data_IF_767638981613
#
_entry.id   IF_767638981613
#
_cell.length_a   1.000
_cell.length_b   1.000
_cell.length_c   1.000
_cell.angle_alpha   90.00
_cell.angle_beta   90.00
_cell.angle_gamma   90.00
#
_symmetry.space_group_name_H-M   'P 1'
#
loop_
_entity.id
_entity.type
_entity.pdbx_description
1 polymer ?
#
# COMPACT_ATOMS: atom_id res chain seq x y z
N UNK A 1 0.68 -2.43 -5.85
CA UNK A 1 0.11 -1.86 -7.46
C UNK A 1 -0.99 -0.64 -6.54
N UNK A 2 -1.81 -0.84 -5.51
CA UNK A 2 -2.68 -0.35 -4.64
C UNK A 2 -2.05 1.48 -4.65
N UNK A 3 -0.79 1.23 -3.98
CA UNK A 3 0.18 2.13 -3.34
C UNK A 3 0.37 3.15 -4.37
N UNK A 4 0.44 2.96 -5.67
CA UNK A 4 1.43 3.19 -6.90
C UNK A 4 -0.38 3.90 -7.59
N UNK A 5 -1.25 3.47 -7.26
CA UNK A 5 -2.50 4.09 -7.79
C UNK A 5 -2.77 4.96 -7.46
N UNK A 6 -2.77 5.04 -5.86
CA UNK A 6 -3.01 6.00 -4.92
C UNK A 6 -2.30 6.75 -5.27
N UNK A 7 -0.82 7.13 -4.97
CA UNK A 7 -0.11 8.14 -5.41
C UNK A 7 -0.16 8.79 -6.93
N UNK A 8 -0.95 8.17 -7.48
CA UNK A 8 -0.77 8.66 -8.82
C UNK A 8 -2.28 9.45 -9.59
N UNK A 9 -3.32 8.93 -8.02
CA UNK A 9 -4.33 9.53 -8.05
C UNK A 9 -4.22 10.90 -7.15
N UNK A 10 -3.65 10.46 -5.97
CA UNK A 10 -3.44 11.94 -5.13
C UNK A 10 -2.70 13.18 -5.86
N UNK A 11 -1.49 12.51 -6.43
CA UNK A 11 -0.71 14.21 -7.68
C UNK A 11 -1.92 14.18 -8.27
N UNK A 12 -2.64 13.73 -9.26
CA UNK A 12 -3.93 14.52 -9.94
C UNK A 12 -4.39 14.91 -9.29
N UNK A 13 -5.01 14.92 -8.54
CA UNK A 13 -6.11 15.56 -7.39
C UNK A 13 -5.85 16.35 -6.71
N UNK A 14 -4.26 16.92 -6.26
CA UNK A 14 -3.67 18.36 -5.81
C UNK A 14 -3.12 19.39 -6.29
N UNK A 15 -3.13 18.80 -8.05
CA UNK A 15 -2.11 19.44 -9.05
C UNK A 15 -3.11 20.43 -9.42
N UNK A 16 -2.84 21.60 -9.31
CA UNK A 16 -2.80 22.83 -9.76
C UNK A 16 -3.23 22.95 -11.45
N UNK A 17 -3.18 21.83 -12.40
CA UNK A 17 -3.28 21.94 -13.51
C UNK A 17 -3.73 19.85 -13.41
N UNK A 18 -4.61 19.61 -13.08
CA UNK A 18 -4.93 17.95 -12.95
C UNK A 18 -4.92 17.74 -14.88
N UNK A 19 -5.40 18.15 -15.76
CA UNK A 19 -5.45 17.65 -17.03
C UNK A 19 -3.76 17.19 -17.38
N UNK A 20 -2.95 18.49 -16.82
CA UNK A 20 -1.55 18.16 -17.14
C UNK A 20 -0.86 17.67 -16.61
N UNK A 21 -1.69 17.12 -15.24
CA UNK A 21 -0.65 16.32 -14.66
C UNK A 21 -1.24 14.53 -15.23
N UNK A 22 -2.77 14.13 -15.38
CA UNK A 22 -2.99 13.22 -16.35
C UNK A 22 -2.39 12.95 -17.28
N UNK A 23 -2.07 13.99 -18.34
CA UNK A 23 -0.99 13.71 -19.43
C UNK A 23 -0.13 13.13 -19.41
N UNK A 24 0.84 14.09 -18.68
CA UNK A 24 2.21 13.09 -17.41
C UNK A 24 2.23 11.54 -17.66
N UNK A 25 1.63 11.23 -16.48
CA UNK A 25 1.13 10.14 -16.30
C UNK A 25 0.84 8.75 -17.77
N UNK A 26 -0.04 9.56 -18.50
CA UNK A 26 -0.29 8.67 -19.47
C UNK A 26 0.96 8.19 -20.34
N UNK A 27 2.04 9.88 -20.44
CA UNK A 27 3.12 9.73 -21.39
C UNK A 27 3.73 8.72 -20.14
N UNK A 28 4.27 8.57 -19.35
CA UNK A 28 5.19 7.54 -18.82
C UNK A 28 4.73 6.52 -18.78
N UNK A 29 3.35 6.34 -18.55
CA UNK A 29 2.94 4.72 -19.68
C UNK A 29 3.37 4.35 -21.29
N UNK A 30 3.42 5.55 -21.46
CA UNK A 30 3.79 5.20 -23.36
C UNK A 30 2.48 4.99 -23.88
N UNK A 31 1.22 5.47 -23.18
CA UNK A 31 -0.18 4.98 -23.60
C UNK A 31 -0.52 6.63 -24.95
N UNK A 32 -0.98 6.48 -26.18
CA UNK A 32 -1.77 7.19 -26.81
C UNK A 32 -2.92 7.85 -26.40
N UNK A 33 -3.73 9.01 -26.54
CA UNK A 33 -4.50 9.48 -26.42
C UNK A 33 -5.87 8.09 -27.33
N UNK A 34 -5.32 7.70 -28.83
CA UNK A 34 -6.77 6.92 -28.72
C UNK A 34 -6.81 5.57 -28.48
N UNK A 35 -5.28 4.82 -27.67
CA UNK A 35 -5.32 3.66 -27.20
C UNK A 35 -5.60 4.25 -26.06
N UNK A 36 -5.98 5.09 -25.16
CA UNK A 36 -6.71 5.42 -24.32
C UNK A 36 -8.42 5.44 -24.44
N UNK A 37 -8.45 6.51 -25.46
CA UNK A 37 -9.85 6.56 -25.51
C UNK A 37 -10.81 5.04 -26.11
N UNK A 38 -9.97 4.19 -26.78
CA UNK A 38 -10.29 2.95 -27.36
C UNK A 38 -11.22 2.44 -26.21
N UNK A 39 -9.72 2.46 -25.04
CA UNK A 39 -9.88 1.85 -23.83
C UNK A 39 -11.34 2.44 -22.65
N UNK A 40 -11.58 3.27 -23.08
CA UNK A 40 -12.74 3.79 -22.21
C UNK A 40 -13.62 4.48 -22.55
N UNK A 41 -13.88 4.16 -23.78
CA UNK A 41 -14.66 4.23 -24.66
C UNK A 41 -15.26 5.99 -25.45
N UNK A 42 -14.15 6.61 -25.40
CA UNK A 42 -14.42 8.20 -25.44
C UNK A 42 -13.69 8.21 -26.37
N UNK A 43 -13.88 9.34 -27.50
CA UNK A 43 -12.97 10.26 -28.50
C UNK A 43 -11.81 10.44 -27.99
N UNK A 44 -10.73 10.42 -28.56
CA UNK A 44 -9.11 11.11 -28.42
C UNK A 44 -9.52 12.48 -27.97
N UNK A 45 -10.02 13.56 -29.00
CA UNK A 45 -10.54 14.63 -28.70
C UNK A 45 -11.03 15.13 -27.44
N UNK A 46 -11.92 14.08 -26.77
CA UNK A 46 -12.08 14.06 -25.45
C UNK A 46 -10.85 13.89 -24.34
N UNK A 47 -10.19 12.96 -24.84
CA UNK A 47 -9.05 12.95 -23.93
C UNK A 47 -7.90 14.13 -24.05
N UNK A 48 -7.64 14.66 -24.98
CA UNK A 48 -6.93 15.96 -25.27
C UNK A 48 -7.80 17.44 -24.44
N UNK A 49 -9.11 17.41 -24.42
CA UNK A 49 -10.13 17.98 -23.95
C UNK A 49 -9.24 18.31 -22.57
N UNK A 50 -9.43 17.01 -21.94
CA UNK A 50 -9.43 16.92 -20.37
C UNK A 50 -7.77 17.28 -20.20
N UNK A 51 -6.79 16.89 -20.51
CA UNK A 51 -5.03 16.80 -20.82
C UNK A 51 -4.65 18.51 -20.93
N UNK A 52 -5.75 19.35 -21.99
CA UNK A 52 -5.54 20.62 -22.07
C UNK A 52 -6.36 21.72 -21.30
N UNK A 53 -6.44 20.85 -19.96
CA UNK A 53 -7.03 21.59 -18.51
C UNK A 53 -8.85 22.43 -19.41
N UNK A 54 -9.12 21.91 -20.49
CA UNK A 54 -10.70 23.05 -20.93
C UNK A 54 -11.53 22.30 -19.55
N UNK A 55 -11.11 21.16 -19.28
CA UNK A 55 -12.62 20.65 -18.32
C UNK A 55 -11.84 21.06 -16.73
N UNK A 56 -11.74 22.21 -15.99
CA UNK A 56 -11.25 21.95 -15.05
C UNK A 56 -11.61 20.95 -13.70
N UNK A 57 -10.66 20.57 -13.03
CA UNK A 57 -10.79 19.49 -11.97
C UNK A 57 -11.77 18.08 -12.19
N UNK A 58 -10.90 17.49 -12.67
CA UNK A 58 -11.69 15.66 -13.18
C UNK A 58 -12.08 15.35 -11.56
N UNK A 59 -13.42 14.96 -11.59
CA UNK A 59 -14.14 13.89 -10.38
C UNK A 59 -13.27 13.17 -10.17
N UNK A 60 -13.56 12.79 -9.22
CA UNK A 60 -12.49 11.54 -8.45
C UNK A 60 -12.78 10.03 -9.23
N UNK A 61 -14.51 9.65 -9.85
CA UNK A 61 -14.78 9.07 -10.53
C UNK A 61 -14.12 9.11 -11.97
N UNK A 62 -13.28 9.81 -12.72
CA UNK A 62 -12.96 9.94 -14.11
C UNK A 62 -11.53 9.55 -13.73
N UNK A 63 -10.61 10.37 -12.32
CA UNK A 63 -9.63 9.95 -11.97
C UNK A 63 -9.27 8.43 -11.75
N UNK A 64 -10.44 7.66 -11.20
CA UNK A 64 -10.54 6.38 -11.08
C UNK A 64 -10.51 5.29 -12.33
N UNK A 65 -11.42 5.90 -13.07
CA UNK A 65 -11.39 5.54 -14.72
C UNK A 65 -10.13 5.44 -15.22
N UNK A 66 -9.38 6.32 -14.93
CA UNK A 66 -8.25 7.04 -16.07
C UNK A 66 -6.91 5.85 -15.65
N UNK A 67 -7.24 5.89 -14.26
CA UNK A 67 -5.77 5.09 -13.93
C UNK A 67 -5.77 3.94 -14.26
N UNK A 68 -7.66 2.84 -13.97
CA UNK A 68 -7.35 2.06 -14.40
C UNK A 68 -7.74 1.24 -15.93
N UNK A 69 -7.48 2.86 -16.45
CA UNK A 69 -7.46 2.01 -17.91
C UNK A 69 -5.78 2.54 -18.21
N UNK A 70 -5.00 3.42 -17.94
CA UNK A 70 -3.61 3.11 -17.80
C UNK A 70 -3.03 1.36 -17.73
N UNK A 71 -3.22 1.29 -16.53
CA UNK A 71 -2.59 0.05 -16.22
C UNK A 71 -3.27 -0.95 -16.47
N UNK A 72 -4.69 -0.99 -17.09
CA UNK A 72 -5.27 -2.39 -17.86
C UNK A 72 -4.31 -2.41 -19.52
N UNK A 73 -4.07 -1.30 -19.82
CA UNK A 73 -3.19 -1.37 -20.82
C UNK A 73 -1.70 -1.60 -20.49
N UNK A 74 -1.15 -1.20 -19.82
CA UNK A 74 0.00 -1.56 -19.00
C UNK A 74 0.35 -3.16 -19.49
N UNK A 75 -0.65 -3.36 -18.53
CA UNK A 75 -0.82 -5.17 -18.14
C UNK A 75 -0.83 -5.84 -19.37
N UNK A 76 -1.84 -5.45 -20.63
CA UNK A 76 -2.00 -6.15 -21.87
C UNK A 76 -0.34 -6.13 -22.47
N UNK A 77 0.37 -5.11 -22.27
CA UNK A 77 1.42 -4.82 -22.65
C UNK A 77 2.38 -5.22 -22.29
N UNK A 78 2.58 -6.38 -21.16
CA UNK A 78 3.35 -6.98 -20.44
C UNK A 78 4.14 -6.22 -19.13
N UNK A 79 3.09 -5.55 -18.51
CA UNK A 79 3.29 -4.81 -16.94
C UNK A 79 4.79 -4.10 -17.33
N UNK A 80 5.13 -3.50 -18.15
CA UNK A 80 6.45 -3.48 -18.23
C UNK A 80 6.84 -1.97 -17.67
N UNK A 81 5.58 -0.81 -17.19
CA UNK A 81 5.93 0.50 -16.57
C UNK A 81 5.43 0.18 -15.30
N UNK A 82 4.45 -0.67 -15.06
CA UNK A 82 4.28 -0.87 -13.27
C UNK A 82 5.55 -1.61 -13.21
N UNK A 83 5.99 -2.26 -13.72
CA UNK A 83 7.21 -3.22 -12.96
C UNK A 83 8.29 -2.57 -12.42
N UNK A 84 8.96 -1.26 -13.49
CA UNK A 84 9.97 -0.46 -13.72
C UNK A 84 9.49 0.52 -12.12
N UNK A 85 8.13 1.17 -11.89
CA UNK A 85 7.40 1.91 -10.99
C UNK A 85 7.60 1.15 -9.72
N UNK A 86 7.14 -0.19 -9.70
CA UNK A 86 7.42 -0.59 -7.90
C UNK A 86 8.33 -1.44 -8.00
N UNK A 87 9.73 -1.61 -9.10
CA UNK A 87 10.69 -2.71 -8.30
C UNK A 87 11.61 -1.96 -7.53
N UNK A 88 11.28 -0.72 -7.17
CA UNK A 88 12.19 0.29 -6.06
C UNK A 88 11.20 -0.48 -4.81
N UNK A 89 10.09 -1.00 -4.41
CA UNK A 89 9.01 -1.24 -4.03
C UNK A 89 9.22 -2.44 -2.99
N UNK A 90 9.97 -3.59 -4.55
CA UNK A 90 9.98 -4.77 -4.23
C UNK A 90 11.12 -5.53 -3.54
N UNK A 91 12.35 -4.67 -3.52
CA UNK A 91 13.45 -4.76 -2.21
C UNK A 91 13.39 -4.71 -1.03
N UNK A 92 12.25 -3.81 -0.63
CA UNK A 92 11.24 -4.00 0.74
C UNK A 92 10.55 -4.74 0.90
N UNK A 93 10.14 -5.27 0.39
CA UNK A 93 8.83 -6.80 0.32
C UNK A 93 10.06 -7.72 0.44
N UNK A 94 11.14 -7.92 0.22
CA UNK A 94 11.69 -8.93 0.67
C UNK A 94 11.77 -9.49 2.10
N UNK A 95 11.48 -8.15 3.19
CA UNK A 95 11.80 -8.07 4.35
C UNK A 95 10.16 -8.16 5.20
N UNK A 96 9.16 -7.14 4.84
CA UNK A 96 8.15 -7.13 5.07
C UNK A 96 6.84 -6.56 3.94
N UNK A 97 5.56 -6.98 4.79
CA UNK A 97 4.32 -5.87 3.54
C UNK A 97 4.05 -5.46 4.46
N UNK A 98 3.14 -4.16 3.90
CA UNK A 98 2.59 -3.08 4.38
C UNK A 98 1.23 -2.78 3.88
N UNK A 99 0.04 -3.04 4.67
CA UNK A 99 -1.27 -3.15 4.29
C UNK A 99 -1.69 -2.14 5.10
N UNK A 100 -2.33 -0.84 4.71
CA UNK A 100 -2.92 0.20 5.53
C UNK A 100 -4.81 -0.32 4.69
N UNK A 101 -5.07 0.43 6.15
CA UNK A 101 -6.88 0.59 6.22
C UNK A 101 -7.40 1.50 5.88
N UNK A 102 -8.56 1.59 4.97
CA UNK A 102 -9.47 2.78 4.64
C UNK A 102 -9.87 3.41 6.31
N UNK A 103 -10.14 2.74 6.87
CA UNK A 103 -10.51 2.93 8.25
C UNK A 103 -10.30 2.34 9.28
N UNK A 104 -10.21 3.39 10.65
CA UNK A 104 -9.27 2.45 11.71
C UNK A 104 -10.31 0.97 12.11
N UNK A 105 -9.85 0.09 12.43
CA UNK A 105 -10.22 -1.35 13.23
C UNK A 105 -10.34 -1.07 14.72
N UNK A 106 -10.85 -2.27 15.38
CA UNK A 106 -10.68 -2.02 17.08
C UNK A 106 -9.52 -3.53 16.92
N UNK A 107 -8.88 -3.08 17.72
CA UNK A 107 -8.26 -4.68 18.22
C UNK A 107 -8.66 -6.03 18.02
N UNK A 108 -9.67 -5.92 18.78
CA UNK A 108 -11.02 -6.92 18.90
C UNK A 108 -11.50 -7.48 17.79
N UNK A 109 -11.92 -6.52 17.02
CA UNK A 109 -12.64 -7.06 16.00
C UNK A 109 -11.33 -7.28 14.53
N UNK A 110 -9.96 -6.54 14.77
CA UNK A 110 -9.06 -7.39 13.98
C UNK A 110 -8.65 -8.73 14.58
N UNK A 111 -8.55 -8.97 16.00
CA UNK A 111 -8.48 -10.17 16.16
C UNK A 111 -9.62 -11.13 15.78
N UNK A 112 -10.54 -10.84 15.93
CA UNK A 112 -11.79 -12.06 15.46
C UNK A 112 -11.29 -12.00 13.86
N UNK A 113 -11.13 -11.34 13.12
CA UNK A 113 -10.91 -11.30 11.47
C UNK A 113 -9.90 -12.25 11.36
N UNK A 114 -8.88 -12.41 12.06
CA UNK A 114 -7.83 -13.34 11.74
C UNK A 114 -7.98 -14.25 12.52
N UNK A 115 -8.85 -14.52 13.64
CA UNK A 115 -9.08 -15.60 13.72
C UNK A 115 -8.11 -16.17 15.23
N UNK A 116 -7.16 -15.41 15.64
CA UNK A 116 -6.31 -15.23 16.68
C UNK A 116 -6.67 -15.23 17.77
N UNK A 117 -5.83 -16.09 18.64
CA UNK A 117 -5.90 -15.81 20.18
C UNK A 117 -5.19 -14.69 21.36
N UNK A 118 -6.18 -14.10 22.18
CA UNK A 118 -5.57 -13.25 22.68
C UNK A 118 -4.80 -14.01 24.14
N UNK A 119 -3.45 -14.05 23.58
CA UNK A 119 -2.45 -14.14 24.95
C UNK A 119 -2.25 -13.77 26.03
N UNK A 120 -2.19 -11.91 25.75
CA UNK A 120 -1.81 -11.31 26.59
C UNK A 120 -2.43 -9.49 26.68
N UNK A 121 -2.12 -8.75 27.55
CA UNK A 121 -3.21 -7.39 27.61
C UNK A 121 -4.39 -7.74 27.38
N UNK A 122 -4.98 -8.20 27.74
CA UNK A 122 -6.39 -8.98 27.11
C UNK A 122 -7.41 -7.10 27.58
N UNK A 123 -6.86 -6.64 28.77
CA UNK A 123 -7.96 -5.35 29.05
C UNK A 123 -7.32 -4.56 28.72
N UNK A 124 -6.42 -3.92 27.52
CA UNK A 124 -6.28 -2.58 26.80
C UNK A 124 -6.79 -3.06 25.12
N UNK A 125 -7.51 -4.65 24.92
CA UNK A 125 -7.52 -4.64 23.35
C UNK A 125 -8.74 -3.64 23.04
N UNK A 126 -9.96 -3.27 24.31
CA UNK A 126 -11.16 -2.50 23.53
C UNK A 126 -10.46 -1.31 23.61
N UNK A 127 -9.36 -0.33 23.73
CA UNK A 127 -9.17 0.97 23.43
C UNK A 127 -8.46 1.00 22.81
N UNK A 128 -7.73 -0.52 21.92
CA UNK A 128 -6.91 0.60 21.06
C UNK A 128 -7.37 0.11 19.44
N UNK A 129 -7.01 0.82 18.61
CA UNK A 129 -7.36 0.87 17.40
C UNK A 129 -6.18 0.76 16.56
N UNK A 130 -6.59 0.18 15.12
CA UNK A 130 -5.64 -0.61 14.25
C UNK A 130 -5.85 0.30 13.09
N UNK A 131 -4.77 1.18 12.66
CA UNK A 131 -5.17 1.48 10.67
C UNK A 131 -4.01 0.69 9.42
N UNK A 132 -3.55 -0.20 10.58
CA UNK A 132 -3.21 -1.32 9.38
C UNK A 132 -2.56 -2.11 9.99
N UNK A 133 -1.94 -3.50 9.25
CA UNK A 133 -0.78 -4.33 9.43
C UNK A 133 0.17 -4.15 8.68
N UNK A 134 1.59 -4.83 9.26
CA UNK A 134 3.31 -5.00 9.00
C UNK A 134 2.77 -6.70 8.71
N UNK A 135 2.71 -7.32 7.56
CA UNK A 135 3.56 -8.34 7.66
C UNK A 135 4.80 -8.74 7.28
N UNK A 136 5.97 -9.54 8.77
CA UNK A 136 6.66 -9.48 9.19
C UNK A 136 7.45 -10.58 8.87
N UNK A 137 8.82 -11.05 7.80
CA UNK A 137 9.40 -12.22 7.94
C UNK A 137 10.94 -11.79 9.18
N UNK A 138 10.42 -12.92 10.16
CA UNK A 138 10.92 -12.53 11.48
C UNK A 138 12.56 -12.44 10.96
N UNK A 139 12.90 -13.40 10.75
CA UNK A 139 14.27 -13.63 10.66
C UNK A 139 14.93 -13.00 9.20
N UNK A 140 14.29 -12.63 8.46
CA UNK A 140 14.51 -11.88 7.55
C UNK A 140 15.12 -10.64 8.01
N UNK A 141 14.07 -9.85 8.55
CA UNK A 141 14.04 -8.60 9.17
C UNK A 141 15.51 -8.48 10.16
N UNK A 142 15.22 -9.92 11.09
CA UNK A 142 16.51 -9.34 12.21
C UNK A 142 18.10 -9.33 11.26
N UNK A 143 17.72 -10.56 10.46
CA UNK A 143 19.40 -10.35 9.61
C UNK A 143 20.26 -10.02 8.84
N UNK A 144 19.02 -9.43 7.92
CA UNK A 144 19.31 -8.38 6.93
C UNK A 144 18.92 -7.70 6.24
N UNK A 145 18.21 -6.70 7.40
CA UNK A 145 17.65 -5.49 6.95
C UNK A 145 18.33 -3.95 8.04
N UNK A 146 18.56 -3.48 7.46
CA UNK A 146 19.70 -2.47 7.99
C UNK A 146 18.60 -1.71 9.22
N UNK A 147 19.30 -1.37 10.45
CA UNK A 147 18.60 -0.63 11.19
C UNK A 147 17.88 0.84 10.95
N UNK A 148 18.42 1.22 9.76
CA UNK A 148 18.24 2.63 9.05
C UNK A 148 16.23 2.74 8.42
N UNK A 149 16.12 1.37 8.22
CA UNK A 149 14.96 0.79 7.33
C UNK A 149 13.97 0.00 8.37
N UNK A 150 14.18 0.14 9.79
CA UNK A 150 13.06 -0.24 10.84
C UNK A 150 12.04 0.43 11.18
N UNK A 151 12.23 1.88 10.88
CA UNK A 151 10.68 3.25 10.58
C UNK A 151 10.19 2.95 9.91
N UNK A 152 10.48 1.72 8.74
CA UNK A 152 9.56 1.36 7.62
C UNK A 152 8.74 0.56 7.82
N UNK A 153 8.83 -0.37 8.86
CA UNK A 153 7.83 -1.47 9.67
C UNK A 153 6.25 -0.42 9.61
N UNK A 154 6.65 1.05 10.17
CA UNK A 154 5.08 1.76 10.59
C UNK A 154 4.28 2.24 9.86
N UNK A 155 4.18 1.90 8.35
CA UNK A 155 4.15 2.35 7.21
C UNK A 155 3.61 3.85 7.19
N UNK A 156 2.46 4.19 6.99
CA UNK A 156 1.87 5.65 7.11
C UNK A 156 1.55 5.70 8.79
N UNK A 157 0.60 5.17 9.38
CA UNK A 157 0.43 5.32 10.82
C UNK A 157 0.90 4.24 11.66
N UNK A 158 1.79 4.66 12.62
CA UNK A 158 2.05 3.97 13.88
C UNK A 158 1.25 2.70 14.95
N UNK A 159 -0.07 3.39 14.59
CA UNK A 159 -1.32 2.24 14.96
C UNK A 159 -1.50 1.59 14.15
N UNK A 160 -0.81 0.30 14.68
CA UNK A 160 -1.00 -1.00 13.46
C UNK A 160 -0.49 -1.98 14.73
N UNK A 161 -1.00 -3.17 13.69
CA UNK A 161 -0.63 -4.55 13.39
C UNK A 161 0.91 -5.25 13.14
N UNK A 162 1.63 -5.05 13.94
CA UNK A 162 2.65 -6.68 13.44
C UNK A 162 2.16 -7.57 13.17
N UNK A 163 2.60 -8.91 12.14
CA UNK A 163 2.22 -9.76 11.91
C UNK A 163 3.66 -10.47 11.81
N UNK A 164 4.00 -11.43 12.26
CA UNK A 164 4.67 -12.17 12.42
C UNK A 164 5.04 -13.77 12.02
N UNK A 165 5.27 -13.67 10.59
CA UNK A 165 5.33 -15.00 10.07
C UNK A 165 6.77 -16.18 10.59
N UNK A 166 6.34 -17.72 10.27
CA UNK A 166 7.48 -18.49 11.09
C UNK A 166 7.95 -18.29 11.85
N UNK A 167 7.46 -18.18 13.04
CA UNK A 167 7.68 -17.97 14.30
C UNK A 167 8.03 -19.34 14.91
N UNK A 168 9.03 -19.69 15.22
CA UNK A 168 9.01 -20.77 16.31
C UNK A 168 8.88 -20.71 17.86
N UNK A 169 9.47 -19.45 18.57
CA UNK A 169 9.57 -19.79 19.87
C UNK A 169 9.44 -18.44 20.57
N UNK A 170 8.68 -17.28 19.64
CA UNK A 170 8.16 -15.99 20.11
C UNK A 170 9.13 -14.86 20.65
N UNK A 171 10.50 -15.12 20.82
CA UNK A 171 12.02 -14.84 20.98
C UNK A 171 12.26 -13.32 20.22
N UNK A 172 12.38 -14.10 18.93
CA UNK A 172 12.85 -13.53 17.56
C UNK A 172 11.60 -11.82 17.48
N UNK A 173 10.15 -12.36 17.64
CA UNK A 173 9.69 -11.17 17.29
C UNK A 173 9.79 -10.11 18.23
N UNK A 174 9.89 -10.81 19.89
CA UNK A 174 10.58 -9.68 20.64
C UNK A 174 11.44 -9.26 20.71
N UNK A 175 12.58 -9.54 20.33
CA UNK A 175 14.21 -8.65 19.57
C UNK A 175 13.38 -7.43 19.00
N UNK A 176 12.84 -7.55 17.69
CA UNK A 176 12.38 -6.58 17.04
C UNK A 176 11.73 -5.53 18.15
N UNK A 177 10.62 -5.97 18.39
CA UNK A 177 9.74 -4.90 18.85
C UNK A 177 10.55 -4.18 20.06
N UNK A 178 11.81 -4.97 20.84
CA UNK A 178 12.60 -4.32 21.63
C UNK A 178 13.48 -3.14 21.11
N UNK A 179 13.78 -3.58 20.37
CA UNK A 179 15.07 -3.23 19.16
C UNK A 179 14.17 -1.43 18.43
N UNK A 180 12.78 -1.43 18.45
CA UNK A 180 12.39 -0.57 17.37
C UNK A 180 12.00 0.79 18.37
N UNK A 181 12.20 2.15 18.20
CA UNK A 181 12.12 3.18 18.32
C UNK A 181 10.91 3.05 19.49
N UNK A 182 9.65 2.39 18.36
CA UNK A 182 8.40 2.96 18.56
C UNK A 182 7.86 1.57 19.34
N UNK A 183 6.81 1.47 19.55
CA UNK A 183 5.65 0.07 19.61
C UNK A 183 4.41 -0.18 18.66
N UNK A 184 4.51 -1.30 18.18
CA UNK A 184 3.17 -1.50 17.23
C UNK A 184 1.93 -1.60 18.38
N UNK A 185 1.08 -1.28 18.04
CA UNK A 185 -0.15 -1.14 18.75
C UNK A 185 -0.80 -3.10 19.10
N UNK A 186 -0.55 -3.68 18.22
CA UNK A 186 -0.81 -5.31 18.74
C UNK A 186 0.52 -5.83 17.98
N UNK A 187 0.17 -7.28 18.47
CA UNK A 187 1.73 -7.84 17.83
C UNK A 187 1.13 -9.70 17.24
N UNK A 188 1.23 -9.72 16.36
CA UNK A 188 0.38 -11.06 16.00
C UNK A 188 1.77 -11.93 15.92
N UNK A 189 1.94 -13.28 16.41
CA UNK A 189 2.56 -14.41 16.50
C UNK A 189 1.69 -15.34 15.43
N UNK A 190 2.54 -15.41 14.30
CA UNK A 190 1.72 -16.57 13.25
C UNK A 190 2.37 -18.07 13.23
N UNK A 191 1.63 -19.35 13.30
CA UNK A 191 1.96 -20.46 13.34
C UNK A 191 2.95 -20.72 14.94
N UNK A 192 2.73 -20.15 15.33
CA UNK A 192 3.24 -20.29 16.67
C UNK A 192 3.61 -22.11 17.00
N UNK A 193 4.66 -22.68 17.10
CA UNK A 193 4.80 -23.98 17.52
C UNK A 193 4.16 -24.30 18.80
N UNK A 194 5.26 -23.62 19.88
CA UNK A 194 4.92 -23.31 21.17
C UNK A 194 4.34 -22.21 22.03
N UNK A 195 3.37 -21.96 22.85
CA UNK A 195 3.84 -21.15 23.54
C UNK A 195 4.19 -21.09 24.84
#
# INVERSE_FOLDING_TARGET
MEKLRQSIAGEIALSETPGGTMKKWREIFSITQAELGIKLGICASTISDYEGNRRKSPGTAIIRRFINALFEIDKAKGEVTISKLTSKEDESKKYYDVHEFATGISAVDFAKEIKGEVVAAKEVMNVKKLYGYTMIDSLKVILDMPYTNFPRLYGNMSERAFIFKDVSTGRSPMVVIRVTPMKPSVVVLHELEEV
#
